data_IF_546012678430
#
_entry.id   IF_546012678430
#
_cell.length_a   1.000
_cell.length_b   1.000
_cell.length_c   1.000
_cell.angle_alpha   90.00
_cell.angle_beta   90.00
_cell.angle_gamma   90.00
#
_symmetry.space_group_name_H-M   'P 1'
#
loop_
_entity.id
_entity.type
_entity.pdbx_description
1 polymer ?
#
# COMPACT_ATOMS: atom_id res chain seq x y z
N UNK A 1 -20.86 -16.95 42.05
CA UNK A 1 -20.46 -17.37 43.03
C UNK A 1 -18.81 -16.91 42.40
N UNK A 2 -18.18 -15.67 42.72
CA UNK A 2 -18.14 -14.40 43.40
C UNK A 2 -18.08 -13.41 42.13
N UNK A 3 -18.68 -12.43 42.20
CA UNK A 3 -18.50 -11.02 42.59
C UNK A 3 -17.34 -10.00 42.93
N UNK A 4 -16.72 -8.83 42.20
CA UNK A 4 -16.08 -7.87 42.96
C UNK A 4 -16.06 -6.73 41.73
N UNK A 5 -16.90 -5.82 42.34
CA UNK A 5 -16.92 -4.80 42.97
C UNK A 5 -16.25 -3.85 42.67
N UNK A 6 -16.15 -2.55 42.06
CA UNK A 6 -16.00 -1.21 42.82
C UNK A 6 -14.68 -0.94 42.85
N UNK A 7 -14.18 0.44 42.69
CA UNK A 7 -14.33 1.84 42.80
C UNK A 7 -13.97 2.90 42.41
N UNK A 8 -15.18 3.86 42.54
CA UNK A 8 -14.91 5.45 41.95
C UNK A 8 -13.54 6.05 42.93
N UNK A 9 -12.98 6.85 42.62
CA UNK A 9 -12.42 7.58 43.57
C UNK A 9 -12.25 9.19 43.20
N UNK A 10 -13.42 10.06 43.22
CA UNK A 10 -13.36 11.29 42.88
C UNK A 10 -12.75 12.05 43.73
N UNK A 11 -11.99 13.70 43.53
CA UNK A 11 -11.51 13.95 44.27
C UNK A 11 -11.79 15.31 43.70
N UNK A 12 -12.55 16.22 43.95
CA UNK A 12 -12.61 17.83 44.21
C UNK A 12 -12.10 18.58 45.01
N UNK A 13 -10.91 19.66 44.53
CA UNK A 13 -11.05 20.87 45.54
C UNK A 13 -11.11 21.93 44.83
N UNK A 14 -11.52 22.92 45.89
CA UNK A 14 -12.12 24.02 45.23
C UNK A 14 -11.24 25.20 46.30
N UNK A 15 -11.31 26.03 45.96
CA UNK A 15 -10.88 27.07 47.34
C UNK A 15 -11.13 28.36 45.99
N UNK A 16 -12.01 29.00 46.07
CA UNK A 16 -12.25 30.42 46.84
C UNK A 16 -11.33 31.44 46.93
N UNK A 17 -11.14 32.64 46.77
CA UNK A 17 -10.20 33.59 47.31
C UNK A 17 -10.89 34.90 46.67
N UNK A 18 -11.34 35.46 47.27
CA UNK A 18 -12.13 37.19 47.05
C UNK A 18 -10.81 38.13 47.79
N UNK A 19 -11.08 39.24 46.69
CA UNK A 19 -11.52 40.49 47.29
C UNK A 19 -10.39 41.27 48.25
N UNK A 20 -10.06 42.57 47.28
CA UNK A 20 -9.95 43.35 47.81
C UNK A 20 -10.07 44.57 46.81
N UNK A 21 -10.32 45.43 46.95
CA UNK A 21 -10.49 47.13 45.84
C UNK A 21 -9.61 48.28 46.87
N UNK A 22 -9.09 48.55 46.58
CA UNK A 22 -8.55 50.09 47.12
C UNK A 22 -8.28 51.26 45.63
N UNK A 23 -9.13 52.46 45.64
CA UNK A 23 -8.97 53.66 44.88
C UNK A 23 -8.02 54.24 45.30
N UNK A 24 -6.88 55.08 44.56
CA UNK A 24 -7.11 56.47 44.63
C UNK A 24 -6.35 57.67 43.90
N UNK A 25 -7.42 58.19 43.31
CA UNK A 25 -7.07 59.52 42.98
C UNK A 25 -6.25 59.92 41.92
N UNK A 26 -6.66 60.92 40.97
CA UNK A 26 -6.78 61.41 39.96
C UNK A 26 -5.25 62.24 40.45
N UNK A 27 -4.06 62.42 39.35
CA UNK A 27 -3.57 63.77 39.36
C UNK A 27 -3.15 64.45 37.83
N UNK A 28 -2.98 65.10 37.50
CA UNK A 28 -2.89 65.88 36.01
C UNK A 28 -2.19 65.37 35.60
N UNK A 29 -1.71 65.17 34.20
CA UNK A 29 -0.94 64.80 32.70
C UNK A 29 -0.20 65.86 32.59
N UNK A 30 1.03 66.01 33.17
CA UNK A 30 2.30 66.99 31.94
C UNK A 30 2.35 66.17 30.88
N UNK A 31 1.91 66.91 30.63
CA UNK A 31 1.94 66.46 28.40
C UNK A 31 4.09 66.62 28.63
N UNK A 32 4.91 65.54 28.62
CA UNK A 32 5.62 65.30 27.87
C UNK A 32 5.75 65.94 26.90
N UNK A 33 6.23 66.61 25.83
CA UNK A 33 6.67 67.24 24.56
C UNK A 33 7.86 66.38 24.07
N UNK A 34 8.80 66.05 24.84
CA UNK A 34 9.79 64.55 24.41
C UNK A 34 9.20 63.99 23.46
N UNK A 35 7.96 62.87 24.35
CA UNK A 35 7.46 61.44 23.78
C UNK A 35 7.49 61.42 22.10
N UNK A 36 7.25 62.67 21.55
CA UNK A 36 6.94 63.10 20.30
C UNK A 36 8.08 62.83 19.66
N UNK A 37 9.01 63.50 19.79
CA UNK A 37 9.65 63.67 19.01
C UNK A 37 10.99 62.07 19.05
N UNK A 38 10.80 60.92 20.11
CA UNK A 38 11.13 59.73 20.18
C UNK A 38 10.26 58.86 19.20
N UNK A 39 8.94 58.99 19.29
CA UNK A 39 8.33 58.25 18.62
C UNK A 39 8.41 58.46 17.47
N UNK A 40 9.31 59.33 16.57
CA UNK A 40 9.58 60.05 15.42
C UNK A 40 10.09 59.34 15.00
N UNK A 41 11.82 59.28 15.78
CA UNK A 41 12.75 58.70 15.51
C UNK A 41 12.80 57.15 15.33
N UNK A 42 11.65 56.57 16.40
CA UNK A 42 11.70 55.02 16.16
C UNK A 42 11.41 54.58 15.41
N UNK A 43 9.89 55.51 14.72
CA UNK A 43 9.54 55.09 13.61
C UNK A 43 10.13 55.29 12.19
N UNK A 44 11.19 56.12 12.15
CA UNK A 44 11.71 56.39 10.70
C UNK A 44 13.22 55.30 10.74
N UNK A 45 13.27 54.92 11.83
CA UNK A 45 14.14 53.50 11.96
C UNK A 45 13.94 52.24 11.56
N UNK A 46 12.64 51.95 12.20
CA UNK A 46 12.13 50.65 12.85
C UNK A 46 11.18 50.22 11.16
N UNK A 47 10.92 51.27 10.53
CA UNK A 47 10.27 50.69 8.85
C UNK A 47 10.86 50.77 7.79
N UNK A 48 12.15 51.16 7.67
CA UNK A 48 13.09 50.49 7.03
C UNK A 48 13.39 49.92 7.52
N UNK A 49 14.09 48.69 8.36
CA UNK A 49 14.83 47.71 9.25
C UNK A 49 13.81 46.61 9.03
N UNK A 50 12.35 47.01 9.40
CA UNK A 50 11.47 46.01 9.37
C UNK A 50 11.58 45.76 7.07
N UNK A 51 11.10 46.58 6.25
CA UNK A 51 11.45 46.37 5.20
C UNK A 51 12.50 45.37 4.66
N UNK A 52 13.62 45.75 5.14
CA UNK A 52 14.91 45.44 4.75
C UNK A 52 15.16 43.86 5.34
N UNK A 53 14.30 43.45 6.29
CA UNK A 53 14.10 42.22 6.85
C UNK A 53 13.26 41.44 6.44
N UNK A 54 12.11 42.05 6.17
CA UNK A 54 10.77 41.18 5.96
C UNK A 54 11.53 40.74 4.08
N UNK A 55 11.88 41.96 3.34
CA UNK A 55 12.49 41.48 2.11
C UNK A 55 13.56 40.51 1.70
N UNK A 56 14.47 40.64 2.95
CA UNK A 56 15.57 39.64 2.88
C UNK A 56 15.30 37.84 2.99
N UNK A 57 14.33 38.00 4.39
CA UNK A 57 13.44 36.80 4.76
C UNK A 57 12.56 36.55 3.31
N UNK A 58 12.15 37.35 2.70
CA UNK A 58 11.21 36.84 1.61
C UNK A 58 12.36 36.14 0.33
N UNK A 59 13.20 36.90 0.06
CA UNK A 59 14.24 36.43 -0.84
C UNK A 59 15.19 35.48 -0.58
N UNK A 60 15.04 35.14 0.70
CA UNK A 60 15.32 34.09 1.00
C UNK A 60 14.92 32.68 1.08
N UNK A 61 13.54 32.53 1.53
CA UNK A 61 12.59 31.52 1.74
C UNK A 61 11.34 31.51 0.64
N UNK A 62 11.39 32.44 -0.73
CA UNK A 62 11.32 32.16 -1.91
C UNK A 62 11.88 31.01 -2.17
N UNK A 63 11.37 29.59 -2.60
CA UNK A 63 12.27 28.56 -3.42
C UNK A 63 12.83 29.22 -4.54
N UNK A 64 14.02 29.41 -5.12
CA UNK A 64 14.43 29.65 -6.42
C UNK A 64 13.30 28.20 -7.16
N UNK A 65 12.56 28.32 -7.87
CA UNK A 65 11.30 27.23 -8.67
C UNK A 65 13.25 27.31 -9.63
N UNK A 66 13.59 25.85 -9.82
CA UNK A 66 14.78 25.24 -10.50
C UNK A 66 13.69 25.52 -11.83
N UNK A 67 14.22 25.86 -13.15
CA UNK A 67 13.76 26.47 -14.36
C UNK A 67 13.77 24.81 -14.48
N UNK A 68 12.40 24.01 -14.99
CA UNK A 68 12.11 22.80 -15.00
C UNK A 68 13.01 21.92 -16.33
N UNK A 69 13.87 21.45 -15.10
CA UNK A 69 14.55 20.66 -16.41
C UNK A 69 13.15 19.57 -16.98
N UNK A 70 13.46 19.39 -18.44
CA UNK A 70 12.49 18.68 -19.01
C UNK A 70 12.54 17.20 -17.74
N UNK A 71 12.01 16.90 -16.75
CA UNK A 71 12.24 15.49 -16.24
C UNK A 71 11.62 14.58 -17.05
N UNK A 72 12.41 13.27 -16.85
CA UNK A 72 11.75 12.23 -17.71
C UNK A 72 10.57 12.26 -17.79
N UNK A 73 10.25 12.35 -19.18
CA UNK A 73 9.13 12.41 -19.58
C UNK A 73 8.87 10.99 -19.33
N UNK A 74 7.38 11.53 -18.22
CA UNK A 74 6.97 10.31 -17.32
C UNK A 74 6.43 9.32 -18.80
N UNK A 75 6.77 8.35 -18.98
CA UNK A 75 6.34 7.37 -19.60
C UNK A 75 4.93 7.53 -19.74
N UNK A 76 3.96 7.55 -20.22
CA UNK A 76 2.48 7.23 -20.21
C UNK A 76 2.44 6.25 -20.15
N UNK A 77 1.76 5.39 -19.36
CA UNK A 77 1.61 3.96 -18.87
C UNK A 77 1.00 3.18 -19.94
N UNK A 78 1.46 2.74 -21.13
CA UNK A 78 0.75 2.20 -22.12
C UNK A 78 -0.55 1.40 -21.27
N UNK A 79 -1.86 1.94 -22.18
CA UNK A 79 -3.28 1.50 -22.01
C UNK A 79 -3.21 0.28 -21.88
N UNK A 80 -3.11 -0.76 -20.81
CA UNK A 80 -3.41 -1.92 -20.74
C UNK A 80 -4.57 -2.65 -21.48
N UNK A 81 -5.14 -3.56 -22.38
CA UNK A 81 -6.27 -4.31 -23.08
C UNK A 81 -6.80 -4.73 -21.88
N UNK A 82 -8.08 -4.25 -22.14
CA UNK A 82 -10.01 -4.87 -21.40
C UNK A 82 -9.98 -5.77 -21.98
N UNK A 83 -9.24 -6.28 -23.53
CA UNK A 83 -10.50 -7.41 -23.87
C UNK A 83 -10.24 -8.91 -23.08
N UNK A 84 -11.18 -9.69 -23.01
CA UNK A 84 -10.95 -11.26 -22.75
C UNK A 84 -9.64 -11.69 -23.15
N UNK A 85 -9.09 -12.18 -21.88
CA UNK A 85 -8.01 -13.32 -22.05
C UNK A 85 -8.56 -14.74 -22.39
N UNK A 86 -8.27 -15.58 -23.85
CA UNK A 86 -8.85 -16.65 -23.78
C UNK A 86 -7.99 -17.61 -22.93
N UNK A 87 -8.83 -18.09 -22.11
CA UNK A 87 -8.27 -19.24 -21.10
C UNK A 87 -9.25 -21.13 -21.22
N UNK A 88 -8.24 -21.77 -20.79
CA UNK A 88 -9.86 -23.44 -20.92
C UNK A 88 -10.14 -23.23 -19.76
N UNK A 89 -11.78 -23.70 -19.38
CA UNK A 89 -11.92 -24.60 -18.23
C UNK A 89 -12.65 -25.37 -18.18
N UNK A 90 -11.30 -26.42 -17.94
CA UNK A 90 -11.95 -27.98 -17.87
C UNK A 90 -13.09 -28.24 -16.51
N UNK A 91 -13.89 -29.33 -16.66
CA UNK A 91 -14.68 -29.57 -15.54
C UNK A 91 -14.23 -30.13 -14.04
N UNK A 92 -14.22 -29.61 -13.50
CA UNK A 92 -13.42 -29.76 -11.76
C UNK A 92 -14.24 -30.16 -11.32
N UNK A 93 -13.83 -31.42 -10.84
CA UNK A 93 -14.66 -32.29 -9.33
C UNK A 93 -15.34 -31.16 -8.37
N UNK A 94 -16.08 -31.56 -7.56
CA UNK A 94 -16.92 -30.95 -6.81
C UNK A 94 -16.08 -30.15 -5.59
N UNK A 95 -14.86 -31.24 -5.10
CA UNK A 95 -14.00 -30.11 -3.81
C UNK A 95 -13.45 -28.95 -4.82
N UNK A 96 -12.74 -29.29 -5.77
CA UNK A 96 -11.90 -28.34 -6.49
C UNK A 96 -12.69 -27.10 -7.16
N UNK A 97 -13.61 -27.30 -7.47
CA UNK A 97 -14.60 -26.73 -7.73
C UNK A 97 -15.01 -25.27 -6.95
N UNK A 98 -15.00 -26.04 -5.62
CA UNK A 98 -15.49 -24.96 -3.99
C UNK A 98 -14.31 -24.28 -3.70
N UNK A 99 -12.97 -24.95 -4.12
CA UNK A 99 -11.66 -24.55 -3.80
C UNK A 99 -11.59 -23.17 -4.63
N UNK A 100 -11.46 -23.47 -6.00
CA UNK A 100 -11.49 -22.71 -6.73
C UNK A 100 -11.98 -21.48 -7.12
N UNK A 101 -13.50 -21.63 -6.53
CA UNK A 101 -13.99 -20.29 -6.65
C UNK A 101 -14.02 -19.51 -5.13
N UNK A 102 -13.50 -20.35 -4.03
CA UNK A 102 -12.83 -19.42 -3.00
C UNK A 102 -11.62 -18.62 -3.30
N UNK A 103 -10.86 -19.39 -4.22
CA UNK A 103 -9.74 -18.65 -4.74
C UNK A 103 -9.78 -17.33 -5.55
N UNK A 104 -10.70 -17.31 -6.48
CA UNK A 104 -10.72 -16.36 -7.63
C UNK A 104 -11.55 -15.26 -7.02
N UNK A 105 -12.68 -15.47 -5.87
CA UNK A 105 -13.13 -14.56 -5.07
C UNK A 105 -12.38 -13.74 -4.17
N UNK A 106 -11.24 -14.30 -3.69
CA UNK A 106 -10.34 -13.57 -3.03
C UNK A 106 -8.85 -12.75 -4.09
N UNK A 107 -8.83 -12.81 -4.86
CA UNK A 107 -7.70 -12.92 -5.65
C UNK A 107 -8.03 -11.27 -5.66
N UNK A 108 -7.13 -10.62 -6.22
CA UNK A 108 -7.36 -9.05 -6.13
C UNK A 108 -7.24 -8.07 -7.56
N UNK A 109 -7.62 -6.84 -7.39
CA UNK A 109 -8.27 -6.26 -8.49
C UNK A 109 -7.07 -6.20 -9.51
N UNK A 110 -6.07 -5.72 -9.06
CA UNK A 110 -4.59 -5.72 -9.72
C UNK A 110 -3.80 -6.37 -8.35
N UNK A 111 -2.50 -7.10 -9.45
CA UNK A 111 -1.70 -7.98 -9.33
C UNK A 111 -0.59 -7.21 -9.55
N UNK A 112 0.77 -6.28 -8.06
CA UNK A 112 1.08 -5.36 -8.84
C UNK A 112 0.32 -3.84 -9.27
N UNK A 113 0.97 -3.93 -10.54
CA UNK A 113 0.19 -2.72 -11.23
C UNK A 113 -0.32 -3.26 -12.66
N UNK A 114 -0.45 -4.62 -12.91
CA UNK A 114 -1.16 -5.28 -13.30
C UNK A 114 -3.13 -4.71 -13.08
N UNK A 115 -3.59 -4.33 -14.14
CA UNK A 115 -5.44 -4.89 -13.59
C UNK A 115 -5.34 -5.48 -14.04
N UNK A 116 -6.96 -6.38 -13.06
CA UNK A 116 -7.43 -7.67 -13.57
C UNK A 116 -8.58 -7.52 -14.83
N UNK A 117 -8.36 -8.37 -15.71
CA UNK A 117 -8.79 -8.63 -17.03
C UNK A 117 -10.01 -9.75 -17.37
N UNK A 118 -10.95 -10.02 -17.92
CA UNK A 118 -12.05 -10.74 -18.04
C UNK A 118 -11.75 -11.89 -18.47
N UNK A 119 -12.04 -13.15 -18.21
CA UNK A 119 -11.38 -14.27 -19.09
C UNK A 119 -12.55 -14.87 -19.99
N UNK A 120 -12.13 -15.42 -21.07
CA UNK A 120 -13.21 -16.36 -21.81
C UNK A 120 -13.70 -17.07 -20.95
N UNK A 121 -13.28 -18.02 -20.65
CA UNK A 121 -14.51 -19.53 -19.90
C UNK A 121 -14.09 -19.19 -18.28
N UNK A 122 -14.63 -19.94 -17.35
CA UNK A 122 -14.61 -20.35 -15.71
C UNK A 122 -14.08 -18.93 -15.07
N UNK A 123 -14.75 -18.30 -14.89
CA UNK A 123 -14.12 -17.45 -13.98
C UNK A 123 -14.33 -17.52 -12.60
N UNK A 124 -15.14 -18.74 -12.24
CA UNK A 124 -14.98 -19.46 -10.91
C UNK A 124 -13.46 -19.85 -10.71
N UNK A 125 -12.93 -20.18 -11.48
CA UNK A 125 -11.26 -20.81 -11.49
C UNK A 125 -10.51 -20.38 -12.35
N UNK A 126 -10.19 -19.46 -12.68
CA UNK A 126 -9.62 -18.62 -14.08
C UNK A 126 -9.42 -16.65 -13.48
N UNK A 127 -8.46 -16.26 -13.13
CA UNK A 127 -8.13 -15.09 -13.41
C UNK A 127 -6.61 -14.59 -14.41
N UNK A 128 -6.94 -13.34 -15.11
CA UNK A 128 -5.96 -12.70 -16.05
C UNK A 128 -6.18 -11.43 -15.43
N UNK A 129 -4.26 -10.56 -15.42
CA UNK A 129 -4.26 -9.49 -15.41
C UNK A 129 -2.79 -8.93 -16.33
N UNK A 130 -3.11 -7.45 -16.83
CA UNK A 130 -2.16 -7.06 -17.23
C UNK A 130 -2.11 -7.38 -18.80
N UNK A 131 -1.34 -6.62 -19.76
CA UNK A 131 -1.22 -6.75 -21.47
C UNK A 131 0.25 -6.91 -21.44
N UNK A 132 1.17 -8.23 -21.73
CA UNK A 132 0.35 -9.23 -22.42
C UNK A 132 -0.23 -10.12 -20.50
N UNK A 133 -1.26 -11.23 -20.56
CA UNK A 133 -1.78 -11.39 -19.55
C UNK A 133 -0.92 -12.56 -19.22
N UNK A 134 -0.63 -12.08 -17.85
CA UNK A 134 -0.56 -12.77 -16.23
C UNK A 134 -1.86 -13.67 -16.11
N UNK A 135 -1.31 -14.77 -15.80
CA UNK A 135 -2.87 -15.85 -16.02
C UNK A 135 -2.86 -16.73 -14.79
N UNK A 136 -4.06 -17.12 -13.94
CA UNK A 136 -4.15 -17.91 -12.77
C UNK A 136 -4.96 -18.65 -13.20
N UNK A 137 -5.10 -20.22 -13.33
CA UNK A 137 -5.47 -21.08 -13.17
C UNK A 137 -5.63 -22.21 -12.16
N UNK A 138 -6.91 -22.59 -11.60
CA UNK A 138 -7.27 -23.17 -10.56
C UNK A 138 -7.83 -24.91 -10.66
N UNK A 139 -7.26 -25.78 -10.05
CA UNK A 139 -7.62 -27.31 -10.07
C UNK A 139 -7.02 -27.35 -11.51
N UNK A 140 -6.08 -27.34 -12.19
CA UNK A 140 -5.59 -28.18 -13.29
C UNK A 140 -4.44 -29.51 -12.42
N UNK A 141 -3.67 -30.37 -13.56
CA UNK A 141 -3.13 -31.33 -12.98
C UNK A 141 -2.16 -30.70 -12.28
N UNK A 142 -1.36 -31.29 -11.18
CA UNK A 142 -0.80 -31.48 -10.19
C UNK A 142 1.21 -31.99 -11.31
N UNK A 143 2.05 -30.97 -10.97
CA UNK A 143 2.93 -31.73 -11.69
C UNK A 143 3.47 -32.64 -10.80
N UNK A 144 4.46 -33.57 -11.67
CA UNK A 144 5.71 -34.05 -10.38
C UNK A 144 6.73 -34.10 -10.65
N UNK A 145 7.77 -32.80 -9.77
CA UNK A 145 8.94 -32.76 -10.51
C UNK A 145 10.17 -33.45 -10.41
N UNK A 146 10.84 -34.01 -10.83
CA UNK A 146 12.12 -34.63 -10.83
C UNK A 146 13.03 -34.42 -9.67
N UNK A 147 13.77 -35.57 -9.12
CA UNK A 147 14.56 -35.56 -7.91
C UNK A 147 15.58 -33.81 -8.05
N UNK A 148 15.72 -33.61 -9.14
CA UNK A 148 17.30 -32.54 -9.98
C UNK A 148 16.14 -31.20 -9.82
N UNK A 149 14.68 -31.53 -10.18
CA UNK A 149 14.33 -29.92 -10.86
C UNK A 149 14.06 -29.40 -9.42
N UNK A 150 14.35 -27.75 -9.86
CA UNK A 150 14.38 -26.64 -8.66
C UNK A 150 12.70 -26.45 -8.52
N UNK A 151 12.51 -26.13 -7.11
CA UNK A 151 11.30 -26.08 -6.05
C UNK A 151 11.50 -24.81 -5.42
N UNK A 152 10.87 -23.81 -5.23
CA UNK A 152 10.78 -22.43 -4.89
C UNK A 152 9.52 -22.44 -3.55
N UNK A 153 10.22 -21.49 -2.50
CA UNK A 153 8.71 -21.37 -1.44
C UNK A 153 8.70 -19.40 -1.26
N UNK A 154 7.49 -19.88 -1.98
CA UNK A 154 6.96 -18.19 -1.79
C UNK A 154 6.06 -17.70 -1.25
N UNK A 155 6.16 -17.09 -0.12
CA UNK A 155 4.99 -16.62 0.66
C UNK A 155 4.28 -18.29 1.47
N UNK A 156 4.93 -19.18 1.97
CA UNK A 156 4.69 -20.74 2.45
C UNK A 156 3.73 -21.22 1.77
N UNK A 157 3.73 -21.24 -0.15
CA UNK A 157 3.58 -22.11 -0.88
C UNK A 157 4.57 -22.94 -1.63
N UNK A 158 4.62 -23.74 -2.02
CA UNK A 158 5.13 -24.57 -2.89
C UNK A 158 5.79 -24.16 -4.35
N UNK A 159 6.35 -23.83 -5.08
CA UNK A 159 6.52 -23.61 -6.46
C UNK A 159 7.52 -24.25 -7.35
N UNK A 160 6.61 -25.21 -7.88
CA UNK A 160 7.41 -25.71 -9.27
C UNK A 160 7.22 -25.00 -10.80
N UNK A 161 8.76 -24.43 -10.89
CA UNK A 161 8.76 -23.47 -12.24
C UNK A 161 9.07 -24.43 -13.27
N UNK A 162 8.33 -24.07 -14.39
CA UNK A 162 8.89 -24.56 -15.71
C UNK A 162 9.14 -22.99 -16.87
N UNK A 163 10.20 -23.30 -17.46
CA UNK A 163 10.45 -22.57 -18.25
C UNK A 163 10.17 -22.74 -19.52
N UNK A 164 9.33 -21.72 -20.16
CA UNK A 164 8.63 -22.08 -21.40
C UNK A 164 9.12 -21.03 -22.37
N UNK A 165 8.47 -21.43 -23.99
CA UNK A 165 9.50 -20.40 -24.46
C UNK A 165 9.16 -19.05 -24.54
N UNK A 166 7.80 -18.11 -23.92
CA UNK A 166 7.50 -16.89 -23.69
C UNK A 166 6.80 -16.76 -22.65
N UNK A 167 6.69 -17.46 -21.35
CA UNK A 167 6.22 -17.21 -19.93
C UNK A 167 6.96 -18.72 -19.43
N UNK A 168 7.75 -17.84 -17.97
CA UNK A 168 7.37 -18.97 -17.17
C UNK A 168 6.18 -19.74 -16.17
N UNK A 169 5.74 -21.17 -16.27
CA UNK A 169 4.68 -21.57 -15.47
C UNK A 169 5.07 -22.13 -14.19
N UNK A 170 4.43 -21.31 -12.99
CA UNK A 170 4.69 -21.99 -11.85
C UNK A 170 3.14 -22.70 -11.42
N UNK A 171 3.55 -23.76 -10.55
CA UNK A 171 2.58 -24.62 -10.32
C UNK A 171 2.76 -24.81 -8.75
N UNK A 172 1.93 -24.96 -8.32
CA UNK A 172 1.92 -25.27 -6.34
C UNK A 172 1.77 -26.37 -6.43
N UNK A 173 2.52 -27.63 -5.19
CA UNK A 173 2.82 -28.59 -5.39
C UNK A 173 2.46 -28.68 -3.42
N UNK A 174 2.01 -28.27 -3.05
CA UNK A 174 1.96 -28.40 -1.47
C UNK A 174 0.13 -27.81 -1.08
N UNK A 175 -0.74 -28.15 -1.93
CA UNK A 175 -2.05 -27.87 -2.08
C UNK A 175 -3.12 -28.54 -2.66
N UNK A 176 -4.14 -28.82 -2.19
CA UNK A 176 -5.10 -29.99 -2.06
C UNK A 176 -5.28 -29.95 -3.11
N UNK A 177 -5.31 -28.76 -4.36
CA UNK A 177 -5.76 -28.06 -5.23
C UNK A 177 -5.04 -27.56 -6.38
N UNK A 178 -4.40 -27.63 -7.15
CA UNK A 178 -3.23 -27.16 -7.59
C UNK A 178 -3.47 -25.63 -8.64
N UNK A 179 -2.80 -24.70 -8.06
CA UNK A 179 -2.24 -23.59 -8.41
C UNK A 179 -1.60 -22.99 -9.49
N UNK A 180 -1.97 -22.36 -11.00
CA UNK A 180 -0.85 -22.59 -11.80
C UNK A 180 -1.30 -20.78 -11.99
N UNK A 181 0.18 -20.13 -12.27
CA UNK A 181 0.36 -19.12 -12.59
C UNK A 181 1.32 -19.24 -14.09
N UNK A 182 0.85 -18.10 -14.88
CA UNK A 182 1.41 -18.17 -16.32
C UNK A 182 2.40 -16.70 -15.68
N UNK A 183 3.60 -16.26 -15.94
CA UNK A 183 4.08 -15.68 -16.32
C UNK A 183 4.62 -14.71 -17.54
N UNK A 184 4.74 -14.15 -18.08
CA UNK A 184 5.00 -13.80 -19.45
C UNK A 184 6.13 -13.26 -19.32
N UNK A 185 7.28 -13.65 -20.17
CA UNK A 185 8.80 -13.43 -19.96
C UNK A 185 9.05 -11.70 -19.61
N UNK A 186 8.17 -11.00 -20.21
CA UNK A 186 8.24 -9.44 -20.28
C UNK A 186 8.55 -9.15 -18.93
N UNK A 187 7.41 -9.81 -17.95
CA UNK A 187 7.96 -9.42 -16.73
C UNK A 187 8.99 -9.07 -16.13
N UNK A 188 9.73 -10.07 -16.53
CA UNK A 188 10.82 -10.26 -15.86
C UNK A 188 10.69 -11.44 -14.78
N UNK A 189 11.42 -11.81 -13.28
CA UNK A 189 11.09 -12.54 -13.22
C UNK A 189 9.92 -12.78 -12.51
N UNK A 190 9.85 -14.39 -12.65
CA UNK A 190 8.15 -14.70 -12.45
C UNK A 190 7.63 -15.19 -10.94
N UNK A 191 8.66 -15.46 -10.55
CA UNK A 191 8.72 -15.57 -8.43
C UNK A 191 8.15 -14.16 -7.39
N UNK A 192 9.11 -12.82 -8.60
CA UNK A 192 8.02 -11.72 -7.95
C UNK A 192 6.59 -11.11 -8.00
N UNK A 193 6.09 -12.26 -9.35
CA UNK A 193 4.45 -12.05 -9.45
C UNK A 193 3.61 -12.68 -8.39
N UNK A 194 4.24 -14.23 -8.07
CA UNK A 194 3.04 -15.01 -7.69
C UNK A 194 3.30 -14.38 -5.59
N UNK A 195 4.01 -13.73 -5.50
CA UNK A 195 3.95 -13.64 -4.32
C UNK A 195 2.71 -13.08 -3.46
N UNK A 196 2.03 -11.94 -4.48
CA UNK A 196 0.65 -11.28 -3.81
C UNK A 196 -0.33 -12.53 -4.11
N UNK A 197 -0.36 -13.69 -5.12
CA UNK A 197 -1.34 -14.39 -5.30
C UNK A 197 -0.65 -15.71 -4.26
N UNK A 198 0.34 -15.90 -4.07
CA UNK A 198 1.18 -16.84 -3.05
C UNK A 198 0.21 -16.49 -1.43
N UNK A 199 0.07 -15.35 -1.04
CA UNK A 199 -0.75 -14.84 0.00
C UNK A 199 -2.42 -15.15 -0.38
N UNK A 200 -3.18 -15.08 -1.31
CA UNK A 200 -4.27 -15.62 -1.25
C UNK A 200 -4.81 -17.56 -1.27
N UNK A 201 -3.66 -17.70 -2.25
CA UNK A 201 -3.53 -19.31 -2.09
C UNK A 201 -3.33 -19.87 -0.73
N UNK A 202 -2.47 -19.15 0.65
CA UNK A 202 -2.17 -19.37 1.63
C UNK A 202 -3.55 -19.45 2.92
N UNK A 203 -4.70 -18.55 1.96
CA UNK A 203 -5.95 -17.74 2.79
C UNK A 203 -6.65 -18.81 2.44
N UNK A 204 -6.82 -19.48 0.69
CA UNK A 204 -8.21 -19.94 0.35
C UNK A 204 -7.97 -21.04 -0.21
N UNK A 205 -6.42 -22.25 -0.13
CA UNK A 205 -6.73 -22.83 -0.77
C UNK A 205 -5.73 -24.06 0.39
N UNK A 206 -6.38 -25.11 0.78
CA UNK A 206 -6.13 -26.02 1.93
C UNK A 206 -4.79 -26.24 1.68
N UNK A 207 -3.63 -26.64 2.60
CA UNK A 207 -2.70 -27.73 2.27
C UNK A 207 -2.57 -28.93 2.08
N UNK A 208 -2.17 -29.36 1.28
CA UNK A 208 -2.05 -30.89 0.83
C UNK A 208 -1.04 -31.28 -0.22
N UNK A 209 -1.45 -32.57 -0.72
CA UNK A 209 -0.37 -33.01 -1.90
C UNK A 209 1.03 -33.63 -1.19
N UNK A 210 2.06 -34.23 -2.29
CA UNK A 210 2.91 -34.63 -1.57
C UNK A 210 4.02 -33.30 -1.38
N UNK A 211 4.66 -32.89 -0.41
CA UNK A 211 5.41 -32.12 -0.43
C UNK A 211 6.90 -32.40 -0.71
N UNK A 212 7.31 -31.77 -1.61
CA UNK A 212 8.52 -32.29 -2.38
C UNK A 212 9.82 -31.69 -0.89
N UNK A 213 11.05 -32.56 -0.62
CA UNK A 213 12.02 -31.92 0.35
C UNK A 213 12.50 -30.66 -0.01
N UNK A 214 12.69 -30.17 -0.73
CA UNK A 214 13.14 -28.65 -1.43
C UNK A 214 12.18 -27.74 -0.74
N UNK A 215 10.63 -27.96 -0.21
CA UNK A 215 9.45 -27.02 0.39
C UNK A 215 9.62 -27.45 1.50
N UNK A 216 10.45 -28.29 2.67
CA UNK A 216 10.63 -28.97 3.96
C UNK A 216 11.21 -27.61 4.31
N UNK A 217 11.06 -26.92 4.51
CA UNK A 217 12.28 -25.51 5.68
C UNK A 217 11.99 -25.61 7.06
#
# INVERSE_FOLDING_TARGET
>A
MDEITSSSDKTDDRTDGADKTDGRTQGPARRNRTNRSAALVATLVAVPVTVAVAGFTFAKLTPDTPAAEPGPSATSARPQSTAPVEMAAPKLAERPEIVCRALTSQLPPTVRDLAQRPVTAGPEQNAAYGDPALTVACGGDEPTPGSTDDVWVVNKVCWYAVEGPDATVLTTLDRETAVRVTVPHSYGSALQWVSPIADVVVASVPSGGAVPAGCTG
#
